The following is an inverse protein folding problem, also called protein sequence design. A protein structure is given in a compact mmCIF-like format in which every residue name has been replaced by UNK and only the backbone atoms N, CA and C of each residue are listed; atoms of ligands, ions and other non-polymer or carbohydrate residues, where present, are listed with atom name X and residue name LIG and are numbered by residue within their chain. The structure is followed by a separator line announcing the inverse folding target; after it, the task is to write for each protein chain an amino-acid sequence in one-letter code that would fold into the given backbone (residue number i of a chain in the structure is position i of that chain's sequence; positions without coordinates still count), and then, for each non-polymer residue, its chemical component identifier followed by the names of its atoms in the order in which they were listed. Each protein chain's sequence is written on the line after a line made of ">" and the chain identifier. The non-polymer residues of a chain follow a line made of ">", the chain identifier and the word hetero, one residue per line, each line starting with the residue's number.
data_IF_470878561012
#
_entry.id   IF_470878561012
#
_cell.length_a   1.000
_cell.length_b   1.000
_cell.length_c   1.000
_cell.angle_alpha   90.00
_cell.angle_beta   90.00
_cell.angle_gamma   90.00
#
_symmetry.space_group_name_H-M   'P 1'
#
loop_
_entity.id
_entity.type
_entity.pdbx_description
1 polymer ?
#
# COMPACT_ATOMS: atom_id res chain seq x y z
N UNK A 1 21.82 21.07 -3.04
CA UNK A 1 21.60 19.59 -3.89
C UNK A 1 21.15 19.04 -3.03
N UNK A 2 19.47 18.61 -3.40
CA UNK A 2 18.54 17.96 -2.99
C UNK A 2 18.66 16.33 -3.22
N UNK A 3 19.49 15.68 -2.80
CA UNK A 3 19.66 14.11 -3.63
C UNK A 3 18.28 13.52 -2.95
N UNK A 4 17.58 13.74 -4.31
CA UNK A 4 15.99 13.07 -4.48
C UNK A 4 16.31 11.69 -3.74
N UNK A 5 15.67 10.85 -2.79
CA UNK A 5 15.85 9.32 -2.03
C UNK A 5 14.69 8.93 -3.33
N UNK A 6 15.73 8.06 -3.80
CA UNK A 6 15.34 6.82 -4.98
C UNK A 6 14.98 5.70 -3.81
N UNK A 7 13.34 5.59 -3.68
CA UNK A 7 13.08 4.66 -3.27
C UNK A 7 12.75 2.99 -4.29
N UNK A 8 13.31 2.30 -4.28
CA UNK A 8 13.37 1.01 -4.66
C UNK A 8 12.25 0.04 -4.49
N UNK A 9 10.98 0.09 -5.49
CA UNK A 9 10.05 -0.67 -5.42
C UNK A 9 11.03 -2.40 -5.86
N UNK A 10 11.22 -3.55 -4.88
CA UNK A 10 11.36 -4.96 -5.58
C UNK A 10 10.33 -5.61 -5.52
N UNK A 11 9.93 -6.14 -6.29
CA UNK A 11 8.76 -7.08 -6.89
C UNK A 11 9.04 -8.34 -6.42
N UNK A 12 9.64 -8.75 -5.27
CA UNK A 12 9.00 -10.12 -5.02
C UNK A 12 7.43 -10.91 -4.75
N UNK A 13 6.85 -11.50 -5.32
CA UNK A 13 5.54 -11.72 -5.48
C UNK A 13 4.82 -11.86 -4.12
N UNK A 14 5.20 -12.36 -2.76
CA UNK A 14 4.66 -13.01 -1.82
C UNK A 14 4.78 -12.36 -0.62
N UNK A 15 5.33 -10.62 -0.79
CA UNK A 15 5.25 -10.09 0.39
C UNK A 15 4.88 -8.54 -0.01
N UNK A 16 3.70 -8.16 1.41
CA UNK A 16 3.22 -7.24 1.48
C UNK A 16 4.51 -5.79 1.42
N UNK A 17 3.86 -5.28 0.22
CA UNK A 17 5.43 -3.84 0.25
C UNK A 17 4.19 -2.68 0.66
N UNK A 18 4.62 -1.90 1.91
CA UNK A 18 4.11 -0.59 2.26
C UNK A 18 4.86 0.78 1.45
N UNK A 19 3.81 2.01 0.85
CA UNK A 19 4.29 2.95 0.65
C UNK A 19 4.01 3.50 1.61
N UNK A 20 5.14 4.61 3.13
CA UNK A 20 5.12 5.42 3.47
C UNK A 20 5.90 6.72 3.12
N UNK A 21 5.00 7.38 3.83
CA UNK A 21 5.02 9.19 2.87
C UNK A 21 5.47 9.99 4.34
N UNK A 22 5.64 9.97 5.56
CA UNK A 22 6.34 10.88 6.64
C UNK A 22 8.09 10.76 6.27
N UNK A 23 8.64 12.20 6.32
CA UNK A 23 10.13 12.28 6.49
C UNK A 23 10.70 11.56 7.68
N UNK A 24 9.59 11.91 9.04
CA UNK A 24 10.21 11.37 10.30
C UNK A 24 10.31 9.75 10.16
N UNK A 25 8.94 8.81 9.62
CA UNK A 25 8.97 7.46 9.91
C UNK A 25 10.06 6.94 8.95
N UNK A 26 10.05 7.07 7.59
CA UNK A 26 11.47 6.31 6.73
C UNK A 26 12.60 6.89 7.38
N UNK A 27 13.13 8.12 7.47
CA UNK A 27 14.17 8.31 7.67
C UNK A 27 14.75 7.65 9.02
N UNK A 28 14.19 7.46 10.16
CA UNK A 28 14.19 6.76 11.16
C UNK A 28 14.31 5.30 11.33
N UNK A 29 13.30 4.78 10.08
CA UNK A 29 14.09 2.88 9.60
C UNK A 29 15.39 3.19 9.11
N UNK A 30 15.54 3.98 8.15
CA UNK A 30 16.95 4.35 7.36
C UNK A 30 17.81 4.24 8.97
N UNK A 31 17.81 5.37 9.57
CA UNK A 31 18.55 5.45 10.70
C UNK A 31 19.17 4.25 11.82
N UNK A 32 18.04 3.82 11.84
CA UNK A 32 17.88 2.32 12.54
C UNK A 32 19.08 1.24 11.55
N UNK A 33 19.19 1.84 10.33
CA UNK A 33 20.29 0.35 9.72
C UNK A 33 19.07 -0.29 9.23
N UNK A 34 17.50 -0.65 9.39
CA UNK A 34 17.31 -1.26 8.67
C UNK A 34 16.84 -1.67 7.13
N UNK A 35 17.64 -2.17 7.15
CA UNK A 35 17.98 -2.43 5.29
C UNK A 35 16.82 -3.51 4.79
N UNK A 36 15.58 -2.81 3.65
CA UNK A 36 15.01 -4.34 2.92
C UNK A 36 16.49 -5.59 2.62
N UNK A 37 16.34 -6.83 2.93
CA UNK A 37 17.06 -7.84 2.41
C UNK A 37 16.43 -8.61 1.80
N UNK A 38 16.86 -9.02 0.48
CA UNK A 38 16.28 -10.05 -0.85
C UNK A 38 15.75 -11.48 -0.62
N UNK A 39 16.12 -12.12 0.92
CA UNK A 39 15.76 -12.84 1.58
C UNK A 39 14.68 -13.18 2.33
N UNK A 40 14.08 -14.37 2.30
CA UNK A 40 12.84 -14.34 2.91
C UNK A 40 12.58 -14.13 4.31
N UNK A 41 13.57 -14.20 5.04
CA UNK A 41 13.91 -13.80 6.27
C UNK A 41 14.42 -12.59 6.60
N UNK A 42 14.90 -12.15 5.73
CA UNK A 42 15.15 -10.75 5.69
C UNK A 42 14.18 -9.44 5.37
N UNK A 43 12.94 -10.26 4.60
CA UNK A 43 11.24 -9.63 4.01
C UNK A 43 10.72 -9.42 5.30
N UNK A 44 10.55 -10.38 5.82
CA UNK A 44 10.01 -10.56 7.03
C UNK A 44 10.70 -10.03 8.29
N UNK A 45 11.53 -9.93 8.24
CA UNK A 45 12.09 -9.07 9.47
C UNK A 45 11.68 -7.29 9.12
N UNK A 46 11.81 -6.82 8.05
CA UNK A 46 11.42 -5.78 7.48
C UNK A 46 10.55 -5.45 7.38
N UNK A 47 9.55 -6.29 7.16
CA UNK A 47 7.73 -6.22 7.57
C UNK A 47 7.75 -5.70 8.82
N UNK A 48 8.42 -6.88 9.90
CA UNK A 48 8.01 -6.79 10.71
C UNK A 48 8.09 -4.70 11.52
N UNK A 49 9.76 -4.59 11.32
CA UNK A 49 10.05 -3.20 11.71
C UNK A 49 9.25 -2.25 11.34
N UNK A 50 8.79 -2.50 9.97
CA UNK A 50 8.09 -1.38 9.47
C UNK A 50 6.79 -1.06 10.31
N UNK A 51 6.08 -2.44 10.43
CA UNK A 51 4.32 -2.43 11.25
C UNK A 51 5.05 -1.90 12.75
N UNK A 52 5.85 -2.03 13.45
CA UNK A 52 6.20 -1.60 14.57
C UNK A 52 6.33 -0.06 14.81
N UNK A 53 7.14 0.65 13.57
CA UNK A 53 6.90 1.82 13.17
C UNK A 53 6.11 2.78 13.30
N UNK A 54 4.60 1.56 12.31
CA UNK A 54 3.44 1.87 12.20
C UNK A 54 2.52 2.50 13.53
N UNK A 55 3.05 1.29 14.53
CA UNK A 55 1.90 1.10 15.78
C UNK A 55 2.68 2.05 16.61
N UNK A 56 3.84 2.72 16.71
CA UNK A 56 4.32 3.60 17.47
C UNK A 56 4.29 5.35 17.18
N UNK A 57 3.68 5.35 15.43
CA UNK A 57 3.62 6.06 14.85
C UNK A 57 2.30 6.41 14.02
N UNK A 58 1.10 6.77 14.55
CA UNK A 58 -0.24 6.42 13.73
C UNK A 58 -0.91 7.13 12.78
N UNK A 59 -0.01 8.55 12.71
CA UNK A 59 -0.13 9.32 11.87
C UNK A 59 0.99 8.94 10.63
N UNK A 60 1.54 8.71 11.00
CA UNK A 60 2.38 7.78 10.00
C UNK A 60 1.40 7.23 8.59
N UNK A 61 1.23 7.31 7.11
CA UNK A 61 0.29 6.94 6.21
C UNK A 61 1.57 5.96 6.11
N UNK A 62 0.44 4.68 5.11
CA UNK A 62 0.77 3.42 5.10
C UNK A 62 -0.18 3.12 3.92
N UNK A 63 0.38 3.21 2.37
CA UNK A 63 -0.80 2.22 1.33
C UNK A 63 0.01 0.68 1.43
N UNK A 64 -1.08 -0.56 1.07
CA UNK A 64 -0.38 -1.54 0.93
C UNK A 64 -0.26 -1.47 -0.78
N UNK A 65 0.70 -1.83 -1.23
CA UNK A 65 1.44 -2.36 -2.37
C UNK A 65 1.47 -3.49 -2.57
N UNK A 66 0.67 -4.43 -3.95
CA UNK A 66 0.45 -5.89 -4.10
C UNK A 66 0.83 -5.69 -6.18
N UNK A 67 1.84 -6.52 -5.71
CA UNK A 67 2.21 -6.76 -7.30
C UNK A 67 2.10 -8.40 -7.68
N UNK A 68 2.13 -8.39 -8.27
CA UNK A 68 1.95 -9.46 -9.38
C UNK A 68 2.67 -9.70 -10.59
N UNK A 69 2.80 -11.12 -10.92
CA UNK A 69 3.83 -11.47 -12.28
C UNK A 69 2.57 -11.00 -13.74
N UNK A 70 3.27 -10.70 -14.66
CA UNK A 70 2.81 -10.11 -15.67
C UNK A 70 1.22 -11.47 -16.89
N UNK A 71 0.40 -10.66 -16.44
CA UNK A 71 -0.97 -11.64 -16.79
C UNK A 71 -1.53 -12.32 -15.93
N UNK A 72 -1.02 -12.04 -14.58
CA UNK A 72 -2.27 -12.48 -13.32
C UNK A 72 -3.01 -11.55 -13.50
N UNK A 73 -4.58 -12.33 -12.93
CA UNK A 73 -5.88 -11.66 -13.31
C UNK A 73 -6.10 -11.02 -12.03
N UNK A 74 -6.15 -9.52 -11.89
CA UNK A 74 -5.82 -9.11 -10.40
C UNK A 74 -7.09 -9.22 -9.37
N UNK A 75 -8.78 -8.88 -10.50
CA UNK A 75 -9.76 -9.41 -9.56
C UNK A 75 -9.63 -10.78 -8.50
N UNK A 76 -8.52 -11.52 -8.82
CA UNK A 76 -8.18 -12.96 -8.09
C UNK A 76 -7.56 -12.80 -6.39
N UNK A 77 -7.10 -11.61 -6.80
CA UNK A 77 -6.09 -10.87 -5.72
C UNK A 77 -6.86 -10.01 -4.56
N UNK A 78 -7.81 -9.51 -5.15
CA UNK A 78 -8.43 -8.95 -4.34
C UNK A 78 -8.80 -9.04 -2.47
N UNK A 79 -9.39 -10.35 -2.82
CA UNK A 79 -8.92 -11.36 -1.41
C UNK A 79 -7.96 -11.12 -0.87
N UNK A 80 -6.45 -11.19 -1.03
CA UNK A 80 -5.50 -11.61 -0.46
C UNK A 80 -5.55 -9.81 -0.02
N UNK A 81 -5.44 -9.07 -0.77
CA UNK A 81 -5.11 -7.43 -0.51
C UNK A 81 -6.27 -7.10 0.62
N UNK A 82 -7.16 -7.45 0.97
CA UNK A 82 -8.05 -7.20 1.87
C UNK A 82 -7.71 -7.88 3.39
N UNK A 83 -7.14 -9.38 3.10
CA UNK A 83 -6.80 -9.97 4.29
C UNK A 83 -5.25 -9.48 4.60
N UNK A 84 -4.48 -8.75 4.40
CA UNK A 84 -3.33 -8.43 4.13
C UNK A 84 -3.87 -6.47 5.08
N UNK A 85 -4.82 -6.01 4.71
CA UNK A 85 -5.38 -4.55 5.59
C UNK A 85 -6.10 -5.32 6.67
N UNK A 86 -6.68 -6.26 6.75
CA UNK A 86 -7.35 -6.80 8.00
C UNK A 86 -6.14 -6.84 9.09
N UNK A 87 -4.89 -7.56 8.52
CA UNK A 87 -3.81 -7.57 9.53
C UNK A 87 -3.10 -6.33 10.08
N UNK A 88 -2.99 -5.67 8.64
CA UNK A 88 -2.28 -4.31 9.47
C UNK A 88 -3.38 -3.58 10.20
N UNK A 89 -4.61 -3.94 10.02
CA UNK A 89 -5.85 -3.42 11.19
C UNK A 89 -5.16 -3.89 12.35
N UNK A 90 -4.87 -5.46 12.68
CA UNK A 90 -4.82 -6.05 13.79
C UNK A 90 -4.08 -5.00 14.54
N UNK A 91 -2.82 -5.13 13.98
CA UNK A 91 -1.57 -4.38 14.62
C UNK A 91 -1.83 -3.36 15.09
N UNK A 92 -1.92 -2.12 13.53
CA UNK A 92 -1.97 -0.87 13.74
C UNK A 92 -3.11 -0.31 14.34
N UNK A 93 -4.41 -0.74 14.40
CA UNK A 93 -5.68 -0.09 14.45
C UNK A 93 -6.35 0.69 13.61
N UNK A 94 -5.58 0.88 12.73
CA UNK A 94 -6.08 1.69 11.30
C UNK A 94 -7.36 1.58 10.49
N UNK A 95 -8.20 2.13 11.03
CA UNK A 95 -9.30 2.26 10.38
C UNK A 95 -9.88 2.05 8.41
N UNK A 96 -8.66 2.87 8.16
CA UNK A 96 -8.93 2.93 6.70
C UNK A 96 -7.68 2.61 6.06
N UNK A 97 -7.50 2.03 4.83
CA UNK A 97 -6.18 1.10 4.73
C UNK A 97 -6.15 1.42 3.09
N UNK A 98 -5.50 2.00 2.63
CA UNK A 98 -5.65 2.08 0.84
C UNK A 98 -4.69 1.24 0.85
N UNK A 99 -4.76 0.55 -0.63
CA UNK A 99 -4.20 -0.37 -1.26
C UNK A 99 -3.97 -0.40 -2.94
N UNK A 100 -2.84 -0.26 -3.31
CA UNK A 100 -2.57 -0.63 -4.73
C UNK A 100 -2.51 -2.03 -5.51
N UNK A 101 -3.30 -2.46 -6.71
CA UNK A 101 -2.99 -4.18 -6.68
C UNK A 101 -2.17 -3.52 -8.24
N UNK A 102 -1.58 -4.45 -8.86
CA UNK A 102 -0.36 -4.26 -9.69
C UNK A 102 0.07 -5.62 -10.53
N UNK A 103 -0.40 -5.89 -11.99
CA UNK A 103 0.59 -6.80 -12.72
C UNK A 103 1.76 -6.21 -13.36
N UNK A 104 2.23 -4.99 -13.52
CA UNK A 104 2.66 -3.98 -14.45
C UNK A 104 1.74 -3.44 -15.17
N UNK A 105 1.41 -3.91 -16.06
CA UNK A 105 0.11 -3.65 -17.01
C UNK A 105 -1.22 -3.25 -16.81
N UNK A 106 -1.91 -3.81 -15.60
CA UNK A 106 -3.17 -3.41 -14.96
C UNK A 106 -2.62 -2.90 -13.80
N UNK A 107 -3.74 -1.68 -12.80
CA UNK A 107 -3.35 -1.25 -11.63
C UNK A 107 -5.14 -1.32 -10.72
N UNK A 108 -5.38 -1.44 -10.19
CA UNK A 108 -6.44 -1.57 -9.30
C UNK A 108 -5.98 -0.07 -8.02
N UNK A 109 -6.42 0.79 -8.04
CA UNK A 109 -6.45 1.58 -6.63
C UNK A 109 -7.83 1.04 -5.77
N UNK A 110 -7.47 1.30 -4.47
CA UNK A 110 -8.67 1.29 -3.97
C UNK A 110 -8.62 1.55 -2.12
N UNK A 111 -9.60 1.14 -1.01
CA UNK A 111 -9.08 1.56 0.56
C UNK A 111 -10.07 0.04 1.02
N UNK A 112 -9.59 -0.15 2.06
CA UNK A 112 -10.53 -1.15 2.99
C UNK A 112 -10.71 -0.36 4.03
N UNK A 113 -12.15 -0.25 4.90
CA UNK A 113 -12.71 -0.06 5.61
C UNK A 113 -12.76 -0.83 6.95
N UNK A 114 -12.12 -0.78 8.06
CA UNK A 114 -12.66 -1.64 8.87
C UNK A 114 -13.26 -0.98 10.14
N UNK A 115 -14.17 -1.87 10.21
CA UNK A 115 -15.15 -1.51 11.30
C UNK A 115 -14.94 -2.03 13.23
N UNK A 116 -14.85 -1.34 14.00
CA UNK A 116 -14.17 -2.29 15.51
C UNK A 116 -15.71 -2.73 15.87
N UNK A 117 -15.31 -3.82 16.53
CA UNK A 117 -16.87 -4.72 17.38
C UNK A 117 -17.24 -5.72 17.26
N UNK A 118 -17.73 -6.27 15.93
CA UNK A 118 -18.45 -7.14 16.18
C UNK A 118 -17.72 -8.26 14.54
N UNK A 119 -17.21 -9.40 14.44
CA UNK A 119 -16.62 -10.14 13.16
C UNK A 119 -15.68 -9.59 12.38
N UNK A 120 -14.94 -8.59 12.46
CA UNK A 120 -14.10 -7.65 11.44
C UNK A 120 -14.95 -7.80 10.22
N UNK A 121 -15.89 -7.36 10.69
CA UNK A 121 -16.54 -6.52 9.10
C UNK A 121 -15.67 -5.72 8.32
N UNK A 122 -15.06 -5.82 7.12
CA UNK A 122 -14.42 -5.26 6.55
C UNK A 122 -15.51 -4.59 5.28
N UNK A 123 -15.41 -3.01 4.90
CA UNK A 123 -15.83 -2.70 3.62
C UNK A 123 -15.13 -2.31 2.72
N UNK A 124 -14.76 -2.24 1.63
CA UNK A 124 -13.94 -2.46 0.94
C UNK A 124 -14.49 -1.57 -0.44
N UNK A 125 -13.60 -0.25 -1.04
CA UNK A 125 -14.07 0.56 -2.54
C UNK A 125 -13.37 0.46 -3.45
N UNK A 126 -12.83 -0.07 -4.33
CA UNK A 126 -12.03 0.15 -5.71
C UNK A 126 -12.66 0.84 -7.07
N UNK A 127 -11.43 1.41 -7.42
CA UNK A 127 -11.39 1.89 -9.21
C UNK A 127 -11.68 0.77 -10.06
N UNK A 128 -12.57 0.96 -11.13
CA UNK A 128 -11.61 0.10 -12.01
C UNK A 128 -10.52 -0.10 -12.45
N UNK A 129 -10.38 -1.05 -13.01
CA UNK A 129 -9.05 -1.26 -14.10
C UNK A 129 -8.61 -0.52 -15.27
N UNK A 130 -7.46 0.14 -14.46
CA UNK A 130 -6.74 0.97 -15.40
C UNK A 130 -5.97 0.11 -15.81
N UNK A 131 -5.76 -0.07 -17.65
CA UNK A 131 -4.75 -0.46 -18.48
C UNK A 131 -3.73 0.69 -18.41
N UNK A 132 -2.48 -0.05 -18.44
CA UNK A 132 -1.38 0.79 -19.08
C UNK A 132 -0.95 0.04 -20.67
N UNK A 133 -1.14 1.02 -21.61
CA UNK A 133 -0.99 0.50 -23.31
C UNK A 133 0.72 1.32 -23.29
N UNK A 134 1.24 1.51 -22.46
CA UNK A 134 2.23 2.48 -23.34
C UNK A 134 2.19 4.47 -23.51
N UNK A 135 0.99 4.60 -23.34
CA UNK A 135 1.06 5.98 -23.35
C UNK A 135 1.10 6.73 -21.97
N UNK A 136 2.09 7.93 -22.35
CA UNK A 136 2.16 8.94 -21.26
C UNK A 136 1.55 9.31 -20.55
N UNK A 137 -0.03 9.47 -21.05
CA UNK A 137 -0.72 10.00 -20.37
C UNK A 137 -1.71 9.01 -19.06
N UNK A 138 -0.96 7.73 -19.68
CA UNK A 138 -1.85 6.37 -18.58
C UNK A 138 -0.71 6.76 -17.23
N UNK A 139 0.63 6.35 -18.07
CA UNK A 139 1.32 6.87 -16.81
C UNK A 139 1.83 7.38 -15.63
N UNK A 140 1.56 8.94 -16.42
CA UNK A 140 1.29 10.24 -14.96
C UNK A 140 -0.24 9.69 -14.39
N UNK A 141 -1.37 9.12 -15.40
CA UNK A 141 -2.16 9.03 -14.00
C UNK A 141 -2.13 7.89 -13.13
N UNK A 142 -1.52 6.67 -13.59
CA UNK A 142 -1.00 5.61 -12.43
C UNK A 142 0.07 6.44 -11.45
N UNK A 143 1.27 7.20 -11.90
CA UNK A 143 2.47 8.17 -10.51
C UNK A 143 1.39 8.74 -9.80
N UNK A 144 0.62 10.11 -10.60
CA UNK A 144 -0.38 10.73 -9.52
C UNK A 144 -1.50 9.94 -8.45
N UNK A 145 -2.41 8.88 -9.33
CA UNK A 145 -2.96 7.87 -8.39
C UNK A 145 -2.10 7.07 -7.27
N UNK A 146 -0.77 6.55 -7.53
CA UNK A 146 0.62 6.17 -6.60
C UNK A 146 0.28 7.32 -5.31
N UNK A 147 0.67 8.51 -6.23
CA UNK A 147 1.48 9.84 -5.14
C UNK A 147 0.24 10.12 -4.18
N UNK A 148 -0.93 10.47 -4.56
CA UNK A 148 -2.32 10.40 -4.10
C UNK A 148 -2.28 9.22 -2.71
N UNK A 149 -2.72 8.17 -3.51
CA UNK A 149 -3.12 6.84 -2.26
C UNK A 149 -1.48 6.86 -1.39
N UNK A 150 -0.16 7.16 -1.23
CA UNK A 150 0.40 7.21 -0.45
C UNK A 150 0.77 8.69 0.22
N UNK A 151 0.23 9.90 -0.07
CA UNK A 151 0.42 10.57 0.56
C UNK A 151 -0.97 11.33 1.64
N UNK A 152 -1.83 11.12 1.13
CA UNK A 152 -3.39 11.10 1.47
C UNK A 152 -4.09 10.55 2.99
N UNK A 153 -4.48 10.47 4.01
CA UNK A 153 -5.24 10.11 4.59
C UNK A 153 -6.13 9.21 4.47
N UNK A 154 -6.04 7.78 4.49
CA UNK A 154 -7.11 6.82 3.91
C UNK A 154 -8.55 7.24 4.47
N UNK A 155 -9.00 7.79 5.66
CA UNK A 155 -10.40 8.72 5.28
C UNK A 155 -10.99 9.35 4.58
N UNK A 156 -9.32 10.13 3.83
CA UNK A 156 -10.12 11.07 2.69
C UNK A 156 -10.41 10.12 1.04
N UNK A 157 -9.09 9.43 1.16
CA UNK A 157 -9.17 8.48 -0.27
C UNK A 157 -10.61 7.68 0.13
N UNK A 158 -11.45 7.14 1.28
CA UNK A 158 -12.51 6.73 1.21
C UNK A 158 -13.78 7.65 0.86
N UNK A 159 -13.52 8.56 1.14
CA UNK A 159 -14.34 9.77 1.15
C UNK A 159 -14.86 10.06 -0.51
N UNK A 160 -13.81 10.11 -1.02
CA UNK A 160 -13.52 10.13 -2.40
C UNK A 160 -13.99 9.04 -3.18
N UNK A 161 -13.48 7.48 -3.10
CA UNK A 161 -13.68 6.51 -4.03
C UNK A 161 -15.35 6.60 -3.49
N UNK A 162 -16.12 6.10 -2.46
CA UNK A 162 -17.15 5.87 -1.76
C UNK A 162 -18.23 6.65 -2.35
N UNK A 163 -18.27 7.88 -2.54
CA UNK A 163 -19.25 8.96 -2.75
C UNK A 163 -19.50 8.59 -4.30
N UNK A 164 -18.82 8.15 -4.97
CA UNK A 164 -18.50 8.16 -6.42
C UNK A 164 -19.74 7.25 -7.54
N UNK A 165 -20.17 6.51 -6.75
CA UNK A 165 -21.28 5.42 -6.22
C UNK A 165 -22.78 6.26 -5.82
#
# INVERSE_FOLDING_TARGET
>A
MNKGHTIYLNGSTDYLALLLTSDTGIQRILDLGLTQKRSRYGLKAWNIGIIEILEQHPTSRATILEAKWPGAKLDKHVPQVIAEALGLHLRTRRKFIPFCLTNAYEWIFGVVKVTPGEDFAAEFWMTRRCAIKGNPAEVMFVLSALHFWSTEDGEVVWKLGAKSE
#
